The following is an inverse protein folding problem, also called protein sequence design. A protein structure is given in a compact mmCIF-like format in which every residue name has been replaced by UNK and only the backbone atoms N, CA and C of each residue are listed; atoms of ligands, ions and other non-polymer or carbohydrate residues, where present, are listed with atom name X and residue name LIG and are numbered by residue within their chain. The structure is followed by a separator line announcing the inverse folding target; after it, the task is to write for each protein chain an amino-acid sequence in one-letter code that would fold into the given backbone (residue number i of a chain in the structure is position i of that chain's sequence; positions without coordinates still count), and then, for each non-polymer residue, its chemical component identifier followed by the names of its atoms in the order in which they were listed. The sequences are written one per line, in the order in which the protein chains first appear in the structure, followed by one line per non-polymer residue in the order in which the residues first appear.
data_IF_059772699088
#
_entry.id   IF_059772699088
#
_cell.length_a   1.000
_cell.length_b   1.000
_cell.length_c   1.000
_cell.angle_alpha   90.00
_cell.angle_beta   90.00
_cell.angle_gamma   90.00
#
_symmetry.space_group_name_H-M   'P 1'
#
loop_
_entity.id
_entity.type
_entity.pdbx_description
1 polymer ?
#
# COMPACT_ATOMS: atom_id res chain seq x y z
N UNK A 1 0.68 58.44 -19.67
CA UNK A 1 -0.36 57.63 -19.81
C UNK A 1 -0.26 56.32 -19.09
N UNK A 2 -0.25 56.09 -17.78
CA UNK A 2 -0.21 55.45 -16.55
C UNK A 2 -0.55 55.64 -15.13
N UNK A 3 -2.21 56.44 -15.23
CA UNK A 3 -2.77 56.37 -13.78
C UNK A 3 -4.20 56.17 -14.03
N UNK A 4 -4.81 54.85 -13.63
CA UNK A 4 -5.88 54.79 -12.94
C UNK A 4 -6.25 53.00 -12.90
N UNK A 5 -5.19 52.61 -12.61
CA UNK A 5 -5.82 50.66 -12.10
C UNK A 5 -4.88 50.51 -10.87
N UNK A 6 -4.39 51.18 -10.07
CA UNK A 6 -4.32 50.94 -8.93
C UNK A 6 -5.09 51.34 -7.71
N UNK A 7 -5.90 51.43 -7.32
CA UNK A 7 -7.10 51.81 -6.27
C UNK A 7 -8.46 51.12 -6.38
N UNK A 8 -8.70 49.41 -7.01
CA UNK A 8 -9.99 49.02 -6.41
C UNK A 8 -9.09 47.93 -5.26
N UNK A 9 -9.59 48.22 -3.97
CA UNK A 9 -8.79 47.44 -2.77
C UNK A 9 -9.84 46.15 -2.85
N UNK A 10 -9.84 44.71 -1.92
CA UNK A 10 -10.36 43.95 -1.81
C UNK A 10 -11.43 44.54 -0.76
N UNK A 11 -12.75 44.21 -0.86
CA UNK A 11 -13.53 44.42 0.40
C UNK A 11 -13.63 43.34 1.50
N UNK A 12 -13.78 43.64 2.37
CA UNK A 12 -13.35 42.47 3.57
C UNK A 12 -14.47 42.03 3.86
N UNK A 13 -15.65 42.04 2.84
CA UNK A 13 -17.13 41.55 3.36
C UNK A 13 -16.74 40.53 1.73
N UNK A 14 -16.16 40.79 0.70
CA UNK A 14 -15.74 40.03 -0.38
C UNK A 14 -14.58 38.53 0.08
N UNK A 15 -13.78 38.76 0.95
CA UNK A 15 -12.71 37.74 1.58
C UNK A 15 -13.42 37.17 2.02
N UNK A 16 -14.59 37.72 3.03
CA UNK A 16 -15.35 37.23 4.12
C UNK A 16 -16.37 35.99 3.67
N UNK A 17 -16.99 36.41 2.52
CA UNK A 17 -17.62 35.31 1.43
C UNK A 17 -16.97 34.79 0.90
N UNK A 18 -15.61 34.49 0.74
CA UNK A 18 -14.86 33.74 -0.06
C UNK A 18 -14.26 32.10 0.91
N UNK A 19 -13.94 32.90 2.44
CA UNK A 19 -14.00 31.67 3.41
C UNK A 19 -14.68 31.11 4.04
N UNK A 20 -15.96 31.68 3.53
CA UNK A 20 -17.15 31.10 4.30
C UNK A 20 -17.35 29.66 3.30
N UNK A 21 -17.51 30.01 2.13
CA UNK A 21 -17.37 29.26 0.81
C UNK A 21 -16.50 27.95 1.60
N UNK A 22 -14.88 28.39 1.26
CA UNK A 22 -14.07 27.32 1.30
C UNK A 22 -14.30 26.86 2.37
N UNK A 23 -14.47 27.04 3.46
CA UNK A 23 -15.17 26.81 4.91
C UNK A 23 -15.79 25.14 4.39
N UNK A 24 -17.13 25.38 3.70
CA UNK A 24 -18.46 24.38 3.40
C UNK A 24 -17.43 23.70 2.45
N UNK A 25 -17.20 23.94 1.45
CA UNK A 25 -16.37 22.65 0.58
C UNK A 25 -15.02 22.09 1.22
N UNK A 26 -14.63 22.44 1.97
CA UNK A 26 -13.68 21.77 2.63
C UNK A 26 -13.96 20.60 3.68
N UNK A 27 -15.18 20.98 4.36
CA UNK A 27 -16.40 20.19 5.15
C UNK A 27 -16.41 18.86 4.74
N UNK A 28 -16.99 18.67 3.10
CA UNK A 28 -17.47 17.97 2.48
C UNK A 28 -16.57 16.73 2.14
N UNK A 29 -15.37 17.92 1.12
CA UNK A 29 -14.63 17.34 0.94
C UNK A 29 -13.02 15.82 1.23
N UNK A 30 -13.25 16.59 2.83
CA UNK A 30 -11.91 15.72 3.47
C UNK A 30 -12.48 14.03 3.54
N UNK A 31 -13.85 13.48 3.67
CA UNK A 31 -13.82 12.38 3.49
C UNK A 31 -13.49 11.27 2.00
N UNK A 32 -14.34 12.27 0.74
CA UNK A 32 -13.67 11.75 -0.06
C UNK A 32 -11.99 11.27 -0.63
N UNK A 33 -11.38 12.51 0.14
CA UNK A 33 -10.14 12.67 0.04
C UNK A 33 -9.46 11.72 0.27
N UNK A 34 -9.54 11.14 1.71
CA UNK A 34 -9.26 9.98 2.40
C UNK A 34 -9.15 8.91 1.68
N UNK A 35 -10.38 8.82 1.09
CA UNK A 35 -11.08 7.40 0.80
C UNK A 35 -9.56 7.74 -0.63
N UNK A 36 -9.81 8.47 -1.28
CA UNK A 36 -9.08 8.20 -2.75
C UNK A 36 -7.16 8.31 -2.54
N UNK A 37 -6.63 9.04 -1.61
CA UNK A 37 -5.31 8.71 -0.51
C UNK A 37 -4.79 7.32 -0.38
N UNK A 38 -6.26 6.60 0.32
CA UNK A 38 -5.97 5.33 0.68
C UNK A 38 -5.87 4.62 -0.61
N UNK A 39 -6.53 4.71 -1.71
CA UNK A 39 -6.65 3.83 -3.00
C UNK A 39 -4.75 4.22 -3.91
N UNK A 40 -4.92 5.47 -3.57
CA UNK A 40 -3.37 5.81 -4.14
C UNK A 40 -2.11 4.68 -3.47
N UNK A 41 -2.51 5.15 -1.98
CA UNK A 41 -1.65 4.18 -1.29
C UNK A 41 -1.63 2.53 -1.61
N UNK A 42 -2.95 1.79 -1.61
CA UNK A 42 -3.37 0.70 -1.52
C UNK A 42 -1.99 0.10 -3.09
N UNK A 43 -2.69 1.34 -4.51
CA UNK A 43 -1.52 0.74 -5.42
C UNK A 43 -0.32 0.81 -5.83
N UNK A 44 0.48 1.50 -4.63
CA UNK A 44 1.83 1.73 -4.46
C UNK A 44 2.01 0.60 -3.61
N UNK A 45 1.36 -0.07 -2.65
CA UNK A 45 1.75 -1.09 -2.20
C UNK A 45 1.99 -2.41 -2.68
N UNK A 46 0.95 -2.38 -3.89
CA UNK A 46 0.24 -3.57 -4.56
C UNK A 46 1.55 -3.81 -5.79
N UNK A 47 2.03 -2.35 -5.87
CA UNK A 47 2.79 -2.52 -6.94
C UNK A 47 4.19 -2.59 -6.65
N UNK A 48 4.90 -2.09 -5.35
CA UNK A 48 5.85 -2.26 -4.17
C UNK A 48 6.00 -4.22 -3.95
N UNK A 49 5.05 -4.79 -4.07
CA UNK A 49 5.03 -6.14 -3.47
C UNK A 49 5.39 -6.86 -4.66
N UNK A 50 4.81 -6.32 -6.02
CA UNK A 50 5.02 -7.57 -7.23
C UNK A 50 6.56 -7.33 -7.48
N UNK A 51 7.12 -5.87 -7.63
CA UNK A 51 8.33 -5.70 -7.96
C UNK A 51 9.17 -6.92 -6.99
N UNK A 52 9.21 -7.02 -5.51
CA UNK A 52 9.44 -7.81 -4.26
C UNK A 52 9.55 -9.19 -5.06
N UNK A 53 8.63 -9.50 -5.15
CA UNK A 53 7.70 -10.86 -5.74
C UNK A 53 8.57 -11.58 -7.13
N UNK A 54 8.44 -10.51 -7.93
CA UNK A 54 9.36 -10.58 -9.61
C UNK A 54 10.64 -11.08 -9.03
N UNK A 55 11.49 -10.08 -8.08
CA UNK A 55 12.78 -10.52 -8.12
C UNK A 55 13.00 -11.83 -7.18
N UNK A 56 12.03 -12.44 -6.13
CA UNK A 56 11.75 -13.59 -5.82
C UNK A 56 11.90 -14.68 -6.58
N UNK A 57 10.74 -14.74 -7.63
CA UNK A 57 10.93 -15.31 -8.64
C UNK A 57 11.94 -15.82 -9.21
N UNK A 58 12.84 -14.60 -9.66
CA UNK A 58 13.82 -14.60 -10.62
C UNK A 58 14.73 -15.17 -9.90
N UNK A 59 14.70 -14.66 -8.15
CA UNK A 59 15.72 -15.77 -7.29
C UNK A 59 15.47 -17.30 -7.39
N UNK A 60 14.43 -17.62 -7.69
CA UNK A 60 14.38 -18.81 -7.22
C UNK A 60 14.52 -19.82 -8.71
N UNK A 61 14.41 -19.12 -9.75
CA UNK A 61 14.80 -20.01 -11.09
C UNK A 61 16.32 -19.93 -11.13
N UNK A 62 17.27 -18.62 -10.85
CA UNK A 62 18.47 -18.52 -11.24
C UNK A 62 19.33 -19.21 -10.16
N UNK A 63 18.74 -20.08 -8.78
CA UNK A 63 19.47 -20.80 -8.26
C UNK A 63 18.95 -21.98 -8.04
N UNK A 64 18.73 -23.08 -8.95
CA UNK A 64 18.37 -24.49 -8.76
C UNK A 64 19.22 -25.41 -8.13
N UNK A 65 20.67 -24.99 -7.89
CA UNK A 65 21.64 -25.88 -7.33
C UNK A 65 20.96 -25.96 -5.53
N UNK A 66 20.36 -24.76 -4.89
CA UNK A 66 19.87 -24.34 -3.44
C UNK A 66 18.55 -25.41 -3.08
N UNK A 67 18.83 -25.74 -2.31
CA UNK A 67 17.41 -26.42 -1.18
C UNK A 67 16.30 -25.37 -1.74
N UNK A 68 15.17 -25.64 -1.83
CA UNK A 68 14.01 -25.89 -2.36
C UNK A 68 13.43 -24.21 -1.21
N UNK A 69 13.61 -24.82 0.60
CA UNK A 69 13.62 -23.98 1.23
C UNK A 69 14.44 -22.82 0.97
N UNK A 70 15.70 -23.01 1.08
CA UNK A 70 16.70 -21.62 0.83
C UNK A 70 16.31 -20.66 -0.86
N UNK A 71 15.92 -21.02 -1.25
CA UNK A 71 15.67 -20.84 -2.75
C UNK A 71 13.63 -19.87 -2.84
N UNK A 72 13.25 -20.44 -2.21
CA UNK A 72 11.53 -19.99 -2.05
C UNK A 72 12.10 -18.59 -0.42
N UNK A 73 12.83 -18.10 0.07
CA UNK A 73 12.80 -17.45 0.84
C UNK A 73 14.27 -16.35 0.88
N UNK A 74 14.35 -15.90 0.06
CA UNK A 74 16.22 -15.16 -0.28
C UNK A 74 15.56 -14.03 0.26
N UNK A 75 16.88 -13.88 1.12
CA UNK A 75 17.54 -13.18 2.32
C UNK A 75 17.35 -11.23 0.98
N UNK A 76 16.64 -10.68 1.45
CA UNK A 76 16.15 -9.26 0.80
C UNK A 76 17.63 -8.72 0.24
N UNK A 77 18.95 -8.66 1.27
CA UNK A 77 20.24 -8.56 0.37
C UNK A 77 20.90 -9.02 -0.67
N UNK A 78 20.08 -9.90 -1.44
CA UNK A 78 20.25 -11.07 -2.37
C UNK A 78 19.62 -10.89 -3.83
N UNK A 79 18.65 -9.90 -3.37
CA UNK A 79 17.51 -9.34 -4.40
C UNK A 79 17.83 -8.29 -4.98
N UNK A 80 18.08 -7.81 -6.28
CA UNK A 80 18.89 -6.98 -7.13
C UNK A 80 17.66 -5.95 -7.05
N UNK A 81 17.01 -4.97 -5.99
CA UNK A 81 15.52 -4.40 -6.12
C UNK A 81 16.19 -3.57 -4.71
N UNK A 82 16.21 -1.74 -5.71
CA UNK A 82 16.13 -1.12 -5.12
C UNK A 82 14.85 -0.15 -4.35
N UNK A 83 14.28 -0.52 -3.24
CA UNK A 83 13.47 0.21 -2.71
C UNK A 83 13.58 1.46 -2.07
N UNK A 84 13.28 2.99 -3.01
CA UNK A 84 13.11 4.33 -2.76
C UNK A 84 12.56 4.40 -1.24
N UNK A 85 13.87 4.54 -0.37
CA UNK A 85 13.39 5.01 1.75
C UNK A 85 13.50 3.85 1.99
N UNK A 86 14.22 3.28 1.67
CA UNK A 86 14.54 1.43 2.32
C UNK A 86 14.43 2.39 3.85
N UNK A 87 13.22 1.70 4.87
CA UNK A 87 13.78 2.01 6.70
C UNK A 87 13.66 0.58 6.73
N UNK A 88 14.23 0.58 8.24
CA UNK A 88 14.31 -0.65 9.06
C UNK A 88 12.97 -1.14 9.24
N UNK A 89 12.17 -2.63 9.08
CA UNK A 89 11.21 -3.04 9.66
C UNK A 89 10.72 -2.86 10.85
N UNK A 90 9.29 -2.60 11.30
CA UNK A 90 9.09 -2.58 12.57
C UNK A 90 8.23 -3.59 13.00
N UNK A 91 7.31 -4.20 12.11
CA UNK A 91 6.61 -5.48 12.42
C UNK A 91 7.44 -7.01 12.07
N UNK A 92 8.64 -7.04 11.33
CA UNK A 92 9.10 -8.45 11.54
C UNK A 92 10.65 -7.89 12.01
N UNK A 93 10.52 -8.76 13.01
CA UNK A 93 12.03 -8.94 14.00
C UNK A 93 12.74 -9.07 13.50
N UNK A 94 12.92 -9.84 12.21
CA UNK A 94 14.12 -10.57 11.01
C UNK A 94 13.88 -9.61 10.15
N UNK A 95 15.16 -8.75 10.08
CA UNK A 95 15.25 -7.48 9.02
C UNK A 95 16.27 -7.99 7.29
N UNK A 96 16.46 -9.70 7.60
CA UNK A 96 16.99 -9.72 6.21
C UNK A 96 15.82 -10.60 5.36
N UNK A 97 14.69 -10.27 5.73
CA UNK A 97 13.70 -10.91 5.25
C UNK A 97 12.47 -10.12 4.69
N UNK A 98 12.63 -8.76 5.14
CA UNK A 98 11.90 -7.59 4.95
C UNK A 98 12.43 -6.26 4.42
N UNK A 99 12.02 -5.64 3.34
CA UNK A 99 11.85 -4.06 2.54
C UNK A 99 10.84 -3.13 3.34
N UNK A 100 10.91 -2.05 3.62
CA UNK A 100 9.69 -1.59 3.95
C UNK A 100 10.37 -0.02 3.02
N UNK A 101 8.78 0.29 2.98
CA UNK A 101 8.24 1.99 2.31
C UNK A 101 7.86 2.55 3.44
N UNK A 102 7.43 4.17 2.72
CA UNK A 102 7.08 5.13 3.81
C UNK A 102 5.79 4.29 4.32
N UNK A 103 4.88 3.52 3.83
CA UNK A 103 3.44 3.07 4.29
C UNK A 103 3.07 1.98 4.38
N UNK A 104 4.35 0.91 3.73
CA UNK A 104 4.04 -0.45 3.52
C UNK A 104 5.56 -1.27 4.31
N UNK A 105 5.15 -2.44 4.92
CA UNK A 105 6.44 -3.50 4.98
C UNK A 105 6.25 -4.92 4.25
N UNK A 106 6.90 -4.94 3.40
CA UNK A 106 7.17 -6.01 2.15
C UNK A 106 7.89 -7.26 3.35
N UNK A 107 7.65 -8.36 3.46
CA UNK A 107 7.98 -9.41 4.10
C UNK A 107 8.02 -10.94 3.41
N UNK A 108 9.10 -10.88 2.84
CA UNK A 108 9.16 -12.55 1.74
C UNK A 108 9.31 -13.54 2.99
N UNK A 109 8.22 -14.24 2.60
CA UNK A 109 7.61 -15.80 3.46
C UNK A 109 8.25 -16.91 2.13
N UNK A 110 8.39 -17.89 3.15
CA UNK A 110 8.68 -19.38 2.03
C UNK A 110 7.15 -19.70 0.98
N UNK A 111 6.11 -19.09 1.21
CA UNK A 111 5.11 -19.22 0.67
C UNK A 111 4.76 -18.06 -0.75
N UNK A 112 5.61 -17.20 -0.47
CA UNK A 112 5.31 -15.83 -1.12
C UNK A 112 5.52 -14.31 -0.49
N UNK A 113 5.07 -13.22 -0.95
CA UNK A 113 5.26 -11.82 -0.70
C UNK A 113 3.91 -11.54 0.28
N UNK A 114 4.26 -10.99 1.73
CA UNK A 114 3.19 -10.32 2.45
C UNK A 114 3.83 -8.93 2.41
N UNK A 115 2.43 -8.03 1.86
CA UNK A 115 2.40 -6.50 2.26
C UNK A 115 1.74 -5.79 2.99
N UNK A 116 2.39 -5.57 3.71
CA UNK A 116 1.55 -5.05 5.79
C UNK A 116 1.71 -3.39 5.07
N UNK A 117 0.20 -3.17 5.09
CA UNK A 117 -0.09 -1.64 5.48
C UNK A 117 0.42 -1.10 7.06
N UNK A 118 1.36 0.12 7.16
CA UNK A 118 1.92 0.46 7.93
C UNK A 118 1.71 1.76 8.29
N UNK A 119 1.34 2.23 9.41
CA UNK A 119 1.62 3.78 9.98
C UNK A 119 1.78 3.69 11.47
N UNK A 120 3.05 4.58 11.52
CA UNK A 120 3.58 4.92 12.90
C UNK A 120 3.68 3.86 13.68
N UNK A 121 4.81 2.38 13.06
CA UNK A 121 5.40 1.26 13.16
C UNK A 121 4.03 0.15 13.85
N UNK A 122 2.95 0.57 13.34
CA UNK A 122 1.58 -1.06 13.83
C UNK A 122 1.72 -1.04 12.43
N UNK A 123 0.92 -2.19 12.28
CA UNK A 123 0.16 -2.99 11.32
C UNK A 123 -1.65 -2.52 11.02
N UNK A 124 -1.75 -1.82 9.79
CA UNK A 124 -3.08 -0.82 9.97
C UNK A 124 -4.25 -2.11 9.14
N UNK A 125 -5.26 -1.28 8.75
CA UNK A 125 -6.69 -1.78 8.36
C UNK A 125 -6.52 -3.15 7.27
N UNK A 126 -5.67 -3.00 6.38
CA UNK A 126 -5.20 -3.96 5.52
C UNK A 126 -3.96 -4.31 5.33
N UNK A 127 -3.64 -6.25 4.96
CA UNK A 127 -2.31 -6.06 4.02
C UNK A 127 -2.84 -7.43 2.56
N UNK A 128 -1.80 -7.57 2.13
CA UNK A 128 -2.08 -8.44 1.03
C UNK A 128 -1.06 -9.68 0.85
N UNK A 129 -1.21 -10.67 0.62
CA UNK A 129 -0.47 -11.81 0.42
C UNK A 129 -0.83 -12.04 -1.33
N UNK A 130 0.91 -12.14 -1.72
CA UNK A 130 1.05 -12.31 -2.94
C UNK A 130 1.67 -13.27 -3.79
N UNK A 131 1.35 -14.33 -4.30
CA UNK A 131 2.01 -15.98 -4.55
C UNK A 131 3.09 -15.80 -5.38
N UNK A 132 4.14 -16.81 -5.80
CA UNK A 132 4.92 -16.71 -6.58
C UNK A 132 4.85 -17.77 -7.59
N UNK A 133 4.70 -17.51 -8.75
CA UNK A 133 4.95 -18.62 -9.89
C UNK A 133 4.95 -19.92 -9.51
N UNK A 134 6.16 -20.46 -9.15
CA UNK A 134 6.78 -21.60 -8.16
C UNK A 134 5.89 -22.45 -7.26
N UNK A 135 4.91 -21.57 -6.73
CA UNK A 135 4.03 -22.34 -5.83
C UNK A 135 3.42 -23.24 -6.52
N UNK A 136 3.40 -24.72 -5.60
CA UNK A 136 2.66 -25.99 -5.91
C UNK A 136 1.30 -25.77 -6.44
N UNK A 137 0.40 -24.44 -6.31
CA UNK A 137 -0.80 -24.20 -6.94
C UNK A 137 -0.91 -23.27 -7.26
N UNK A 138 -1.47 -22.00 -8.32
CA UNK A 138 -1.78 -21.12 -8.50
C UNK A 138 -2.78 -20.04 -7.32
N UNK A 139 -2.27 -19.63 -6.59
CA UNK A 139 -3.14 -19.02 -5.38
C UNK A 139 -2.95 -17.40 -6.20
N UNK A 140 -4.98 -17.20 -6.01
CA UNK A 140 -4.90 -15.69 -6.53
C UNK A 140 -4.45 -14.79 -5.61
N UNK A 141 -3.88 -13.67 -5.79
CA UNK A 141 -3.45 -12.32 -4.73
C UNK A 141 -4.83 -12.00 -4.13
N UNK A 142 -4.32 -12.20 -2.46
CA UNK A 142 -5.25 -12.41 -1.53
C UNK A 142 -4.88 -10.53 -0.79
N UNK A 143 -6.33 -9.58 -1.02
CA UNK A 143 -6.68 -8.56 0.21
C UNK A 143 -7.34 -8.42 1.38
N UNK A 144 -6.50 -8.77 2.37
CA UNK A 144 -6.94 -9.06 4.10
C UNK A 144 -7.06 -8.06 4.29
N UNK A 145 -8.41 -7.73 5.48
CA UNK A 145 -8.86 -6.72 5.90
C UNK A 145 -8.75 -6.77 7.74
N UNK A 146 -8.97 -5.88 8.53
CA UNK A 146 -9.05 -6.23 10.03
C UNK A 146 -10.18 -5.40 10.46
N UNK A 147 -10.94 -4.37 9.19
CA UNK A 147 -11.96 -3.89 9.30
C UNK A 147 -12.80 -3.78 8.09
N UNK A 148 -14.18 -3.34 8.32
CA UNK A 148 -15.42 -3.31 7.47
C UNK A 148 -14.75 -2.12 6.10
N UNK A 149 -13.97 -0.65 6.52
CA UNK A 149 -13.34 -0.21 6.24
C UNK A 149 -12.26 -0.44 4.91
N UNK A 150 -11.54 -1.29 5.26
CA UNK A 150 -10.39 -2.01 4.48
C UNK A 150 -11.08 -3.19 3.77
N UNK A 151 -12.47 -3.56 3.88
CA UNK A 151 -13.26 -4.65 3.17
C UNK A 151 -13.77 -3.77 2.01
N UNK A 152 -14.17 -2.65 2.06
CA UNK A 152 -14.54 -1.60 1.29
C UNK A 152 -13.45 -1.22 0.04
N UNK A 153 -12.31 -1.18 0.76
CA UNK A 153 -11.21 -1.07 0.02
C UNK A 153 -10.77 -1.84 -0.94
N UNK A 154 -10.13 -3.12 -0.41
CA UNK A 154 -10.28 -4.58 -1.00
C UNK A 154 -11.29 -4.67 -2.18
N UNK A 155 -12.70 -4.86 -1.94
CA UNK A 155 -13.69 -4.79 -2.78
C UNK A 155 -13.81 -3.95 -4.27
N UNK A 156 -13.76 -2.79 -3.86
CA UNK A 156 -13.08 -1.42 -4.69
C UNK A 156 -12.00 -1.40 -5.64
N UNK A 157 -11.00 -2.26 -5.16
CA UNK A 157 -10.02 -2.36 -5.78
C UNK A 157 -9.60 -3.58 -6.32
N UNK A 158 -10.90 -4.41 -6.35
CA UNK A 158 -11.09 -5.43 -7.07
C UNK A 158 -10.69 -6.76 -6.82
N UNK A 159 -10.70 -6.83 -5.39
CA UNK A 159 -10.91 -8.47 -4.60
C UNK A 159 -12.09 -8.56 -4.65
N UNK A 160 -13.38 -9.35 -5.11
CA UNK A 160 -14.34 -9.45 -5.19
C UNK A 160 -14.89 -10.63 -4.28
N UNK A 161 -14.18 -11.56 -4.20
CA UNK A 161 -14.62 -13.17 -4.00
C UNK A 161 -13.75 -12.91 -2.34
N UNK A 162 -14.58 -12.65 -1.64
CA UNK A 162 -14.46 -12.53 0.14
C UNK A 162 -14.82 -13.43 0.95
N UNK A 163 -14.51 -13.92 1.68
CA UNK A 163 -14.66 -14.98 2.91
C UNK A 163 -14.24 -14.13 4.08
N UNK A 164 -15.13 -14.55 4.95
CA UNK A 164 -15.13 -13.78 6.52
C UNK A 164 -15.98 -13.18 7.41
N UNK A 165 -15.95 -12.97 8.72
CA UNK A 165 -16.97 -12.55 9.34
C UNK A 165 -16.48 -11.56 10.60
N UNK A 166 -17.06 -10.83 10.82
CA UNK A 166 -16.79 -9.69 12.15
C UNK A 166 -16.16 -8.60 11.48
N UNK A 167 -14.39 -8.84 11.88
CA UNK A 167 -13.53 -8.13 11.98
C UNK A 167 -12.61 -8.80 11.10
N UNK A 168 -12.70 -9.73 10.30
CA UNK A 168 -11.15 -10.18 9.38
C UNK A 168 -12.28 -10.54 7.96
N UNK A 169 -11.82 -10.08 6.78
CA UNK A 169 -12.41 -10.07 5.81
C UNK A 169 -11.16 -10.89 4.69
N UNK A 170 -10.89 -11.83 4.74
CA UNK A 170 -10.26 -12.32 3.31
C UNK A 170 -10.62 -12.38 2.06
N UNK A 171 -10.25 -11.26 0.90
CA UNK A 171 -11.07 -11.73 -0.54
C UNK A 171 -9.67 -11.56 -1.43
N UNK A 172 -10.20 -12.72 -2.71
CA UNK A 172 -9.27 -12.76 -3.78
C UNK A 172 -9.10 -12.02 -4.70
N UNK A 173 -8.54 -11.66 -5.80
CA UNK A 173 -9.02 -11.27 -7.19
C UNK A 173 -9.84 -12.32 -7.99
#
# INVERSE_FOLDING_TARGET
MLKNMLAKGFTLTELMAVVIIIAILSGVALGSYKKAAERSHFTEGLVAGHTVLEAVNRYYYDNPDLSDSERKRPKADYLDIGLSNARSCTINPNKDYCLRTKYFEIVIQTWGVQVNRVQNNAVKDYYFYLYPEYASGRYPDQCISRSATGHDLCVTMGYTNCSGSGSYYSCTK
#
